data_IF_346809320684
#
_entry.id   IF_346809320684
#
_cell.length_a   1.000
_cell.length_b   1.000
_cell.length_c   1.000
_cell.angle_alpha   90.00
_cell.angle_beta   90.00
_cell.angle_gamma   90.00
#
_symmetry.space_group_name_H-M   'P 1'
#
loop_
_entity.id
_entity.type
_entity.pdbx_description
1 polymer ?
#
# COMPACT_ATOMS: atom_id res chain seq x y z
N UNK A 1 -13.53 75.53 10.80
CA UNK A 1 -11.91 75.96 11.29
C UNK A 1 -11.60 74.37 10.89
N UNK A 2 -10.48 74.39 10.28
CA UNK A 2 -9.66 73.00 9.75
C UNK A 2 -8.73 72.50 11.06
N UNK A 3 -8.74 71.92 12.33
CA UNK A 3 -8.35 71.24 13.21
C UNK A 3 -6.96 70.21 12.26
N UNK A 4 -5.93 71.22 12.21
CA UNK A 4 -4.53 70.62 11.93
C UNK A 4 -4.57 69.60 12.89
N UNK A 5 -4.07 68.23 12.00
CA UNK A 5 -3.94 66.64 13.26
C UNK A 5 -2.49 67.16 13.70
N UNK A 6 -2.60 67.14 14.18
CA UNK A 6 -0.89 67.31 15.44
C UNK A 6 -0.12 66.26 14.76
N UNK A 7 1.16 67.20 14.45
CA UNK A 7 2.36 66.17 14.18
C UNK A 7 3.01 65.33 14.98
N UNK A 8 2.50 65.17 16.48
CA UNK A 8 2.65 64.11 17.14
C UNK A 8 1.56 62.86 16.42
N UNK A 9 0.19 62.95 16.11
CA UNK A 9 -0.81 62.49 15.87
C UNK A 9 -0.81 61.64 14.67
N UNK A 10 0.05 62.48 13.44
CA UNK A 10 0.91 62.33 12.35
C UNK A 10 1.56 60.85 11.87
N UNK A 11 2.48 61.53 13.09
CA UNK A 11 3.71 60.39 13.44
C UNK A 11 3.26 58.89 13.89
N UNK A 12 2.43 58.98 14.55
CA UNK A 12 1.32 57.99 15.00
C UNK A 12 0.82 57.13 14.22
N UNK A 13 -0.10 57.79 13.67
CA UNK A 13 -0.57 56.87 12.56
C UNK A 13 -0.22 56.68 11.70
N UNK A 14 1.45 57.13 10.95
CA UNK A 14 1.90 56.54 9.96
C UNK A 14 2.94 55.60 10.91
N UNK A 15 3.38 55.10 11.78
CA UNK A 15 4.04 54.10 12.81
C UNK A 15 2.62 53.51 12.70
N UNK A 16 1.37 53.09 12.50
CA UNK A 16 0.45 52.22 12.73
C UNK A 16 0.32 51.80 11.26
N UNK A 17 0.41 52.59 10.65
CA UNK A 17 0.02 52.12 9.61
C UNK A 17 0.86 51.43 8.49
N UNK A 18 2.13 51.84 9.07
CA UNK A 18 3.33 50.78 8.55
C UNK A 18 3.27 49.46 9.46
N UNK A 19 2.92 49.28 10.84
CA UNK A 19 3.02 48.19 11.47
C UNK A 19 1.76 46.98 10.48
N UNK A 20 0.99 47.81 10.39
CA UNK A 20 -0.65 47.26 9.37
C UNK A 20 -0.07 46.60 8.31
N UNK A 21 0.72 47.56 7.97
CA UNK A 21 1.68 46.97 5.88
C UNK A 21 2.29 45.66 6.42
N UNK A 22 2.96 45.91 7.36
CA UNK A 22 4.26 44.45 7.87
C UNK A 22 3.26 43.35 8.12
N UNK A 23 2.16 44.14 8.82
CA UNK A 23 1.45 42.59 9.60
C UNK A 23 0.34 41.81 8.39
N UNK A 24 -0.49 42.36 7.65
CA UNK A 24 -0.78 42.09 6.15
C UNK A 24 0.29 41.32 5.52
N UNK A 25 1.63 41.87 5.36
CA UNK A 25 2.73 41.13 4.12
C UNK A 25 2.68 39.79 4.94
N UNK A 26 3.31 40.02 6.18
CA UNK A 26 3.36 38.38 6.92
C UNK A 26 2.03 37.78 6.50
N UNK A 27 0.64 37.91 6.74
CA UNK A 27 0.07 37.04 6.36
C UNK A 27 -1.19 36.61 5.16
N UNK A 28 -0.10 38.12 4.20
CA UNK A 28 -0.57 37.64 2.58
C UNK A 28 0.26 36.42 2.13
N UNK A 29 0.97 35.49 2.70
CA UNK A 29 1.37 34.37 2.33
C UNK A 29 0.36 33.19 3.08
N UNK A 30 -0.20 33.31 3.73
CA UNK A 30 -1.86 32.78 4.62
C UNK A 30 -2.94 32.97 3.79
N UNK A 31 -3.04 33.84 3.25
CA UNK A 31 -4.41 34.08 2.85
C UNK A 31 -4.50 34.41 1.41
N UNK A 32 -3.58 34.51 0.21
CA UNK A 32 -3.42 34.15 -1.13
C UNK A 32 -3.81 32.85 -1.15
N UNK A 33 -4.81 32.47 -1.94
CA UNK A 33 -5.42 31.40 -2.55
C UNK A 33 -4.25 31.14 -3.67
N UNK A 34 -3.40 31.55 -4.38
CA UNK A 34 -2.39 31.41 -5.11
C UNK A 34 -0.92 31.27 -4.34
N UNK A 35 -0.53 31.39 -3.64
CA UNK A 35 0.41 31.30 -2.67
C UNK A 35 0.29 30.96 -1.42
N UNK A 36 -0.45 30.86 -0.54
CA UNK A 36 -0.99 29.90 0.67
C UNK A 36 -1.25 29.02 0.39
N UNK A 37 -1.93 28.04 -0.34
CA UNK A 37 -2.38 26.39 -0.01
C UNK A 37 -0.56 25.88 -0.31
N UNK A 38 -0.27 25.29 0.17
CA UNK A 38 1.07 24.32 -0.08
C UNK A 38 0.26 23.59 -1.53
N UNK A 39 1.29 23.59 -2.22
CA UNK A 39 0.96 23.03 -3.73
C UNK A 39 0.44 21.48 -3.66
N UNK A 40 -1.03 21.27 -3.90
CA UNK A 40 -1.73 19.69 -3.80
C UNK A 40 -0.28 19.25 -4.42
N UNK A 41 0.13 18.07 -3.39
CA UNK A 41 1.41 17.32 -4.17
C UNK A 41 0.30 16.38 -5.58
N UNK A 42 1.60 16.65 -7.15
CA UNK A 42 1.26 16.52 -8.12
C UNK A 42 0.66 14.82 -7.89
N UNK A 43 -0.25 14.16 -8.38
CA UNK A 43 -0.47 12.85 -8.45
C UNK A 43 1.01 11.73 -8.99
N UNK A 44 1.77 12.30 -9.49
CA UNK A 44 3.16 11.64 -9.95
C UNK A 44 3.99 11.73 -8.29
N UNK A 45 4.18 12.96 -7.54
CA UNK A 45 4.38 13.04 -6.41
C UNK A 45 3.94 12.07 -5.31
N UNK A 46 2.78 11.67 -5.57
CA UNK A 46 1.81 10.96 -3.99
C UNK A 46 1.58 9.63 -4.81
N UNK A 47 1.93 8.83 -6.61
CA UNK A 47 2.61 7.70 -6.69
C UNK A 47 3.82 7.42 -6.34
N UNK A 48 4.88 8.49 -6.05
CA UNK A 48 6.19 7.71 -6.08
C UNK A 48 6.31 8.00 -4.17
N UNK A 49 5.60 8.48 -3.36
CA UNK A 49 5.40 8.34 -2.07
C UNK A 49 4.95 7.13 -2.14
N UNK A 50 4.09 6.44 -2.61
CA UNK A 50 2.80 5.25 -2.10
C UNK A 50 3.95 4.44 -2.80
N UNK A 51 4.36 4.29 -3.96
CA UNK A 51 5.75 3.22 -4.16
C UNK A 51 6.86 3.04 -3.42
N UNK A 52 7.36 4.46 -2.42
CA UNK A 52 8.11 3.81 -1.80
C UNK A 52 8.32 3.20 -0.31
N UNK A 53 6.79 4.16 -0.23
CA UNK A 53 6.28 2.63 1.51
C UNK A 53 6.12 1.50 1.35
N UNK A 54 5.04 1.02 0.00
CA UNK A 54 4.78 -0.10 -0.13
C UNK A 54 6.02 -1.03 -0.35
N UNK A 55 7.27 -0.52 -0.69
CA UNK A 55 8.68 -1.16 -0.66
C UNK A 55 8.84 -1.27 0.47
N UNK A 56 9.06 -0.44 1.40
CA UNK A 56 9.32 -0.59 2.73
C UNK A 56 8.76 -1.27 3.33
N UNK A 57 7.32 -1.32 3.09
CA UNK A 57 6.34 -2.35 3.91
C UNK A 57 6.67 -3.57 3.99
N UNK A 58 6.89 -3.98 2.23
CA UNK A 58 7.75 -5.35 1.78
C UNK A 58 8.73 -5.67 2.21
N UNK A 59 9.61 -5.03 2.23
CA UNK A 59 10.95 -5.09 3.33
C UNK A 59 11.05 -5.19 4.73
N UNK A 60 10.02 -4.82 5.53
CA UNK A 60 10.21 -4.83 6.58
C UNK A 60 10.19 -6.57 7.46
N UNK A 61 10.70 -6.36 8.64
CA UNK A 61 10.88 -7.80 8.96
C UNK A 61 8.98 -8.45 9.70
N UNK A 62 8.18 -7.19 10.19
CA UNK A 62 7.03 -8.04 9.90
C UNK A 62 6.24 -8.08 9.34
N UNK A 63 6.49 -7.30 7.94
CA UNK A 63 5.69 -8.93 6.63
C UNK A 63 6.46 -9.89 6.57
N UNK A 64 7.69 -9.87 6.45
CA UNK A 64 8.17 -11.65 6.49
C UNK A 64 7.94 -12.46 7.58
N UNK A 65 7.68 -11.69 8.65
CA UNK A 65 6.94 -13.07 9.57
C UNK A 65 6.16 -13.44 9.49
N UNK A 66 5.23 -12.25 9.20
CA UNK A 66 3.42 -12.83 8.69
C UNK A 66 3.56 -13.94 7.79
N UNK A 67 4.43 -13.29 6.94
CA UNK A 67 4.51 -14.28 5.25
C UNK A 67 4.54 -15.48 6.28
N UNK A 68 5.91 -16.04 7.12
CA UNK A 68 6.31 -17.02 7.45
C UNK A 68 5.07 -17.95 8.48
N UNK A 69 4.29 -17.18 9.28
CA UNK A 69 3.48 -17.56 9.89
C UNK A 69 2.10 -18.06 9.00
N UNK A 70 1.73 -17.29 8.08
CA UNK A 70 0.95 -18.14 7.24
C UNK A 70 1.49 -19.37 6.32
N UNK A 71 2.21 -19.00 5.80
CA UNK A 71 3.13 -20.48 5.36
C UNK A 71 2.92 -21.27 6.20
N UNK A 72 3.39 -21.72 7.03
CA UNK A 72 3.32 -22.55 8.30
C UNK A 72 2.06 -22.87 8.66
N UNK A 73 1.02 -22.01 8.64
CA UNK A 73 -0.49 -22.33 9.02
C UNK A 73 -0.98 -23.08 8.01
N UNK A 74 -0.68 -22.69 6.49
CA UNK A 74 -0.76 -23.63 5.54
C UNK A 74 -0.24 -24.85 5.31
N UNK A 75 0.70 -25.06 6.23
CA UNK A 75 1.63 -26.25 5.77
C UNK A 75 0.88 -27.12 7.15
N UNK A 76 0.46 -26.11 8.23
CA UNK A 76 -0.12 -27.43 9.32
C UNK A 76 -1.68 -27.74 9.10
N UNK A 77 -2.82 -26.71 8.42
CA UNK A 77 -4.10 -26.88 7.91
C UNK A 77 -3.81 -28.09 6.99
N UNK A 78 -2.73 -27.82 5.83
CA UNK A 78 -2.89 -29.18 4.59
C UNK A 78 -2.19 -30.26 5.16
N UNK A 79 -3.03 -30.96 6.85
CA UNK A 79 -2.26 -32.09 7.30
C UNK A 79 -2.39 -33.55 6.60
N UNK A 80 -3.39 -33.22 5.11
CA UNK A 80 -3.59 -34.22 4.58
C UNK A 80 -2.28 -33.94 3.25
N UNK A 81 -1.46 -34.62 3.07
CA UNK A 81 -0.49 -34.85 2.21
C UNK A 81 -0.63 -35.23 1.59
N UNK A 82 -0.93 -34.88 0.28
CA UNK A 82 -1.44 -35.57 -1.49
C UNK A 82 -0.09 -35.84 -2.02
N UNK A 83 -0.13 -37.96 -2.05
CA UNK A 83 0.83 -37.96 -3.08
C UNK A 83 0.08 -37.72 -4.20
N UNK A 84 0.56 -36.89 -5.52
CA UNK A 84 0.27 -36.04 -6.77
C UNK A 84 0.90 -36.54 -7.45
N UNK A 85 0.66 -37.33 -8.36
CA UNK A 85 1.50 -37.80 -10.22
C UNK A 85 0.91 -37.61 -11.03
N UNK A 86 1.41 -37.39 -12.08
CA UNK A 86 0.88 -36.82 -13.54
C UNK A 86 0.99 -37.82 -14.63
N UNK A 87 0.21 -38.83 -14.97
CA UNK A 87 0.11 -39.44 -16.25
C UNK A 87 -0.28 -39.63 -17.18
N UNK A 88 0.28 -40.10 -18.28
CA UNK A 88 0.12 -39.40 -19.61
C UNK A 88 -0.43 -40.91 -20.44
N UNK A 89 0.13 -42.26 -19.74
CA UNK A 89 -0.66 -43.41 -20.14
C UNK A 89 -1.91 -43.64 -19.73
N UNK A 90 -2.67 -44.75 -20.11
CA UNK A 90 -3.78 -44.95 -19.77
C UNK A 90 -3.29 -46.28 -19.12
N UNK A 91 -2.65 -47.00 -19.41
CA UNK A 91 -2.07 -48.37 -18.20
C UNK A 91 -1.46 -48.12 -17.03
N UNK A 92 -1.06 -46.93 -16.71
CA UNK A 92 -0.58 -46.14 -15.41
C UNK A 92 -1.69 -45.51 -14.69
N UNK A 93 -2.50 -45.02 -15.46
CA UNK A 93 -4.03 -44.43 -14.83
C UNK A 93 -4.26 -45.40 -14.22
N UNK A 94 -4.32 -46.74 -14.64
CA UNK A 94 -5.72 -47.67 -14.32
C UNK A 94 -4.75 -48.35 -13.19
N UNK A 95 -3.47 -48.60 -12.83
CA UNK A 95 -2.60 -49.30 -12.23
C UNK A 95 -2.94 -47.97 -10.97
N UNK A 96 -2.92 -46.96 -10.91
CA UNK A 96 -2.65 -46.31 -9.98
C UNK A 96 -4.04 -45.72 -9.51
N UNK A 97 -5.34 -45.80 -10.18
CA UNK A 97 -6.62 -45.83 -9.93
C UNK A 97 -7.13 -47.21 -8.82
N UNK A 98 -6.55 -48.39 -9.48
CA UNK A 98 -6.70 -49.52 -8.17
C UNK A 98 -5.62 -49.09 -7.12
N UNK A 99 -4.94 -48.44 -7.13
CA UNK A 99 -4.17 -48.51 -5.63
C UNK A 99 -4.52 -47.45 -4.54
N UNK A 100 -5.74 -46.83 -5.50
CA UNK A 100 -6.48 -45.99 -4.59
C UNK A 100 -6.18 -44.16 -4.84
N UNK A 101 -5.84 -44.15 -5.90
CA UNK A 101 -5.42 -42.64 -6.33
C UNK A 101 -6.79 -42.44 -6.84
N UNK A 102 -7.15 -40.95 -6.66
CA UNK A 102 -8.17 -39.90 -7.45
C UNK A 102 -7.56 -39.18 -8.31
N UNK A 103 -8.57 -39.90 -9.73
CA UNK A 103 -8.41 -39.23 -10.79
C UNK A 103 -8.68 -38.07 -11.64
N UNK A 104 -8.11 -36.96 -12.29
CA UNK A 104 -8.68 -35.83 -12.28
C UNK A 104 -7.80 -35.56 -13.72
N UNK A 105 -8.64 -35.41 -14.70
CA UNK A 105 -8.16 -34.63 -16.16
C UNK A 105 -7.75 -33.42 -16.02
N UNK A 106 -6.73 -32.94 -16.57
CA UNK A 106 -5.89 -31.59 -16.39
C UNK A 106 -5.78 -31.30 -18.17
N UNK A 107 -5.50 -32.14 -18.99
CA UNK A 107 -5.62 -31.83 -20.29
C UNK A 107 -5.57 -33.15 -21.22
N UNK A 108 -5.58 -32.81 -22.67
CA UNK A 108 -5.38 -33.71 -23.55
C UNK A 108 -4.40 -34.57 -23.61
N UNK A 109 -4.93 -35.74 -22.76
CA UNK A 109 -3.88 -36.74 -22.44
C UNK A 109 -3.37 -36.76 -20.89
N UNK A 110 -3.32 -36.02 -20.35
CA UNK A 110 -2.94 -35.83 -18.98
C UNK A 110 -3.77 -36.22 -18.02
N UNK A 111 -3.88 -37.04 -16.31
CA UNK A 111 -4.44 -37.14 -15.41
C UNK A 111 -4.01 -37.04 -14.23
N UNK A 112 -4.05 -36.51 -13.43
CA UNK A 112 -3.78 -35.83 -12.53
C UNK A 112 -4.21 -37.10 -11.57
N UNK A 113 -3.34 -37.86 -10.66
CA UNK A 113 -3.98 -38.78 -9.70
C UNK A 113 -3.31 -38.47 -8.37
N UNK A 114 -4.02 -38.25 -7.14
CA UNK A 114 -3.97 -37.78 -5.90
C UNK A 114 -4.50 -38.86 -5.30
N UNK A 115 -3.78 -39.34 -4.26
CA UNK A 115 -4.09 -39.71 -2.90
C UNK A 115 -3.66 -39.15 -1.73
N UNK A 116 -4.94 -38.97 -0.56
CA UNK A 116 -4.29 -38.84 0.46
C UNK A 116 -3.37 -39.69 1.67
N UNK A 117 -2.44 -39.03 2.22
CA UNK A 117 -1.47 -39.64 2.76
C UNK A 117 -1.58 -39.42 4.29
N UNK A 118 -1.90 -40.22 5.13
CA UNK A 118 -2.21 -40.12 6.38
C UNK A 118 -0.47 -40.86 6.78
N UNK A 119 -0.20 -38.89 7.47
CA UNK A 119 1.23 -39.34 8.22
C UNK A 119 0.84 -39.76 9.62
N UNK A 120 0.97 -41.07 10.08
CA UNK A 120 0.88 -41.44 11.30
C UNK A 120 2.24 -41.33 11.60
#
# INVERSE_FOLDING_TARGET
MCHKVSQVDLSYWQRRVDQLREEYRKREKFLNPISGTPSKPSTDEIEELVEEKIKEFVESDEFEEDRKELHQNIEEENGSRYDSVIFESEEEIIEHSNKGYDCEKIDEGKWLMRKEINIS
#
